data_IF_890160444086
#
_entry.id   IF_890160444086
#
_cell.length_a   1.000
_cell.length_b   1.000
_cell.length_c   1.000
_cell.angle_alpha   90.00
_cell.angle_beta   90.00
_cell.angle_gamma   90.00
#
_symmetry.space_group_name_H-M   'P 1'
#
loop_
_entity.id
_entity.type
_entity.pdbx_description
1 polymer ?
#
# COMPACT_ATOMS: atom_id res chain seq x y z
N UNK A 1 -24.95 4.10 5.08
CA UNK A 1 -24.22 3.79 4.13
C UNK A 1 -22.83 3.51 3.94
N UNK A 2 -21.79 2.84 3.67
CA UNK A 2 -20.49 2.69 3.88
C UNK A 2 -19.82 3.94 2.64
N UNK A 3 -21.05 4.30 1.75
CA UNK A 3 -20.40 4.97 0.45
C UNK A 3 -20.86 7.41 0.98
N UNK A 4 -21.09 7.02 2.06
CA UNK A 4 -21.63 8.47 3.01
C UNK A 4 -20.83 8.84 3.72
N UNK A 5 -20.07 8.33 4.53
CA UNK A 5 -18.75 8.18 5.13
C UNK A 5 -17.27 7.88 4.58
N UNK A 6 -16.23 8.90 4.30
CA UNK A 6 -14.68 9.08 4.24
C UNK A 6 -14.44 8.16 5.61
N UNK A 7 -14.65 7.02 5.74
CA UNK A 7 -13.53 5.73 6.68
C UNK A 7 -12.29 6.01 6.52
N UNK A 8 -11.94 6.37 5.09
CA UNK A 8 -10.34 6.53 5.14
C UNK A 8 -9.66 7.75 5.14
N UNK A 9 -10.74 8.55 5.05
CA UNK A 9 -9.65 10.22 5.60
C UNK A 9 -9.97 9.78 7.12
N UNK A 10 -11.03 9.71 7.95
CA UNK A 10 -10.86 9.65 8.82
C UNK A 10 -9.85 8.81 9.84
N UNK A 11 -9.88 7.68 9.18
CA UNK A 11 -8.12 6.90 9.47
C UNK A 11 -7.21 7.08 9.40
N UNK A 12 -7.03 8.37 8.14
CA UNK A 12 -6.05 9.04 8.01
C UNK A 12 -5.33 10.23 9.07
N UNK A 13 -6.91 10.88 9.20
CA UNK A 13 -6.56 11.48 10.38
C UNK A 13 -6.20 11.33 11.66
N UNK A 14 -6.85 10.28 11.94
CA UNK A 14 -6.16 9.47 13.41
C UNK A 14 -4.81 8.97 13.40
N UNK A 15 -4.44 8.42 12.31
CA UNK A 15 -3.25 8.06 12.39
C UNK A 15 -2.40 9.10 12.67
N UNK A 16 -2.39 10.62 11.73
CA UNK A 16 -1.45 11.39 11.36
C UNK A 16 -2.09 11.73 13.49
N UNK A 17 -2.75 12.00 13.83
CA UNK A 17 -3.28 12.41 15.09
C UNK A 17 -2.32 11.64 16.44
N UNK A 18 -2.21 10.58 15.96
CA UNK A 18 -1.22 9.62 16.88
C UNK A 18 0.06 9.98 16.81
N UNK A 19 0.66 10.17 15.35
CA UNK A 19 2.13 10.39 15.10
C UNK A 19 2.65 11.29 15.72
N UNK A 20 3.43 10.70 16.93
CA UNK A 20 3.73 12.05 18.47
C UNK A 20 5.73 11.98 18.01
N UNK A 21 6.26 11.06 16.92
CA UNK A 21 7.81 11.01 16.72
C UNK A 21 7.35 11.66 15.56
N UNK A 22 8.20 10.69 13.92
CA UNK A 22 7.64 11.01 12.97
C UNK A 22 6.61 11.41 12.06
N UNK A 23 6.83 12.62 11.79
CA UNK A 23 5.39 13.69 11.37
C UNK A 23 5.13 13.33 10.17
N UNK A 24 3.86 13.20 9.42
CA UNK A 24 4.21 13.13 8.32
C UNK A 24 3.99 14.29 7.35
N UNK A 25 4.16 14.09 5.84
CA UNK A 25 4.36 15.23 4.92
C UNK A 25 3.14 16.02 4.79
N UNK A 26 2.81 17.41 4.32
CA UNK A 26 1.70 17.88 4.71
C UNK A 26 0.79 17.60 3.43
N UNK A 27 1.03 17.70 2.24
CA UNK A 27 0.20 16.69 1.36
C UNK A 27 -0.44 15.24 1.37
N UNK A 28 -1.68 15.19 1.41
CA UNK A 28 -1.90 13.88 1.41
C UNK A 28 -1.94 13.00 2.39
N UNK A 29 -2.34 11.81 2.44
CA UNK A 29 -3.15 10.77 3.44
C UNK A 29 -2.10 10.49 4.44
N UNK A 30 -2.38 9.52 5.05
CA UNK A 30 -0.92 8.52 5.57
C UNK A 30 -0.57 7.63 4.71
N UNK A 31 -1.64 6.83 4.07
CA UNK A 31 -1.66 5.53 2.87
C UNK A 31 -0.67 5.81 2.28
N UNK A 32 -0.24 7.72 1.96
CA UNK A 32 0.39 7.91 0.60
C UNK A 32 1.92 7.44 1.03
N UNK A 33 2.29 7.24 2.06
CA UNK A 33 3.54 7.45 3.07
C UNK A 33 3.80 6.23 3.20
N UNK A 34 4.95 5.83 3.36
CA UNK A 34 5.74 4.25 3.48
C UNK A 34 6.83 5.18 5.16
N UNK A 35 6.31 4.04 6.12
CA UNK A 35 7.59 4.49 7.27
C UNK A 35 9.04 3.97 6.61
N UNK A 36 10.14 5.14 6.50
CA UNK A 36 11.23 4.13 6.51
C UNK A 36 12.06 3.81 7.98
N UNK A 37 12.63 2.85 8.71
CA UNK A 37 13.55 2.91 9.45
C UNK A 37 14.55 3.47 9.51
N UNK A 38 15.71 3.23 8.34
CA UNK A 38 16.72 3.71 8.56
C UNK A 38 16.89 5.41 8.27
N UNK A 39 15.99 6.04 8.10
CA UNK A 39 15.74 7.38 7.74
C UNK A 39 15.06 7.88 8.86
N UNK A 40 14.26 7.18 9.65
CA UNK A 40 12.91 7.43 10.55
C UNK A 40 12.31 8.42 10.20
N UNK A 41 11.86 8.34 8.71
CA UNK A 41 10.87 9.45 8.50
C UNK A 41 9.59 8.37 7.38
N UNK A 42 8.72 9.34 7.15
CA UNK A 42 7.50 8.51 6.23
C UNK A 42 8.06 9.39 4.42
N UNK A 43 8.00 8.71 3.72
CA UNK A 43 8.86 8.57 2.44
C UNK A 43 7.27 7.79 1.54
N UNK A 44 7.35 9.31 0.48
CA UNK A 44 6.12 8.90 -1.08
C UNK A 44 6.46 7.40 -1.32
N UNK A 45 5.41 7.00 -1.82
CA UNK A 45 5.26 5.67 -2.04
C UNK A 45 5.86 5.32 -3.96
N UNK A 46 5.83 6.82 -3.81
CA UNK A 46 6.54 6.76 -5.92
C UNK A 46 8.00 6.20 -5.68
N UNK A 47 8.84 6.92 -4.51
CA UNK A 47 9.98 6.21 -4.68
C UNK A 47 9.78 4.66 -4.46
N UNK A 48 8.85 4.03 -4.50
CA UNK A 48 8.64 2.40 -4.76
C UNK A 48 8.45 1.71 -5.48
N UNK A 49 7.38 2.70 -6.28
CA UNK A 49 6.81 2.06 -7.96
C UNK A 49 7.96 1.62 -8.89
N UNK A 50 8.17 0.62 -9.71
CA UNK A 50 9.01 0.25 -10.46
C UNK A 50 8.26 0.98 -11.79
N UNK A 51 9.50 1.63 -12.42
CA UNK A 51 9.09 2.00 -13.93
C UNK A 51 8.09 0.54 -14.54
N UNK A 52 7.30 0.81 -15.55
CA UNK A 52 6.34 0.24 -15.74
C UNK A 52 7.29 0.14 -17.33
N UNK A 53 7.82 -1.15 -17.74
CA UNK A 53 8.23 -1.67 -18.53
C UNK A 53 7.26 -2.71 -19.09
N UNK A 54 7.02 -2.38 -20.25
CA UNK A 54 6.07 -3.49 -21.12
C UNK A 54 6.59 -4.36 -22.02
N UNK A 55 6.94 -5.64 -20.67
CA UNK A 55 7.11 -6.78 -21.63
C UNK A 55 6.08 -7.47 -22.52
N UNK A 56 6.40 -7.38 -23.89
CA UNK A 56 5.60 -7.66 -25.27
C UNK A 56 5.35 -9.07 -25.15
N UNK A 57 6.34 -9.69 -24.17
CA UNK A 57 6.36 -11.50 -24.65
C UNK A 57 5.64 -12.21 -23.91
N UNK A 58 4.69 -11.90 -22.61
CA UNK A 58 4.25 -12.36 -21.36
C UNK A 58 2.74 -13.05 -21.83
N UNK A 59 2.41 -13.62 -21.25
CA UNK A 59 1.11 -14.53 -21.44
C UNK A 59 -0.01 -13.11 -20.68
N UNK A 60 -0.98 -12.71 -21.32
CA UNK A 60 -1.80 -11.23 -20.66
C UNK A 60 -2.11 -11.70 -19.24
N UNK A 61 -2.11 -12.87 -18.86
CA UNK A 61 -2.77 -12.99 -17.35
C UNK A 61 -1.41 -13.27 -16.33
N UNK A 62 -0.11 -12.55 -16.86
CA UNK A 62 1.27 -12.47 -16.01
C UNK A 62 1.65 -10.87 -15.80
N UNK A 63 1.21 -10.31 -16.37
CA UNK A 63 1.24 -8.21 -16.70
C UNK A 63 0.89 -7.89 -14.96
N UNK A 64 2.14 -8.06 -14.08
CA UNK A 64 1.22 -7.47 -12.93
C UNK A 64 2.42 -5.96 -12.86
N UNK A 65 1.22 -4.90 -13.22
CA UNK A 65 1.76 -3.45 -13.46
C UNK A 65 2.33 -2.82 -11.79
N UNK A 66 3.58 -2.80 -11.28
CA UNK A 66 3.78 -2.14 -10.04
C UNK A 66 3.12 -0.84 -10.16
N UNK A 67 1.83 -0.61 -9.42
CA UNK A 67 0.81 0.10 -9.02
C UNK A 67 1.12 0.77 -7.47
N UNK A 68 0.89 2.34 -7.16
CA UNK A 68 1.17 2.29 -5.76
C UNK A 68 0.63 1.59 -4.69
N UNK A 69 -0.77 0.86 -5.19
CA UNK A 69 -1.90 -0.17 -4.03
C UNK A 69 -0.97 -1.15 -4.21
N UNK A 70 -0.71 -1.30 -5.59
CA UNK A 70 0.06 -3.13 -5.35
C UNK A 70 1.51 -2.53 -4.60
N UNK A 71 2.25 -1.95 -4.60
CA UNK A 71 3.43 -1.71 -3.52
C UNK A 71 2.91 -1.99 -2.23
N UNK A 72 2.20 -1.06 -1.77
CA UNK A 72 1.42 -1.09 -0.61
C UNK A 72 0.68 -1.90 0.23
N UNK A 73 0.53 -3.24 -0.77
CA UNK A 73 -0.28 -4.56 -0.29
C UNK A 73 0.90 -5.74 -0.22
N UNK A 74 2.06 -5.51 -0.90
CA UNK A 74 3.10 -6.17 -1.14
C UNK A 74 3.69 -6.00 0.46
N UNK A 75 4.40 -4.61 0.79
CA UNK A 75 4.85 -4.39 1.52
C UNK A 75 4.02 -4.85 3.32
N UNK A 76 2.70 -4.49 3.08
CA UNK A 76 2.29 -5.31 4.68
C UNK A 76 2.22 -6.91 4.66
N UNK A 77 1.96 -7.75 3.35
CA UNK A 77 2.17 -9.08 3.06
C UNK A 77 3.58 -9.41 3.49
N UNK A 78 4.81 -8.59 2.92
CA UNK A 78 6.30 -9.29 3.36
C UNK A 78 6.37 -9.64 4.71
N UNK A 79 5.93 -8.18 5.50
CA UNK A 79 5.73 -7.88 6.95
C UNK A 79 5.60 -9.06 7.95
N UNK A 80 4.12 -9.36 7.29
CA UNK A 80 3.81 -10.87 8.12
C UNK A 80 4.45 -12.09 7.32
N UNK A 81 4.79 -12.57 6.34
CA UNK A 81 5.96 -13.38 6.12
C UNK A 81 6.75 -13.46 6.89
N UNK A 82 7.81 -12.45 6.62
CA UNK A 82 9.02 -12.38 7.92
C UNK A 82 8.60 -12.88 8.87
N UNK A 83 7.29 -12.16 9.76
CA UNK A 83 7.47 -13.23 11.00
C UNK A 83 6.94 -14.47 10.95
N UNK A 84 5.75 -15.14 9.87
CA UNK A 84 5.19 -16.27 9.44
C UNK A 84 4.35 -16.28 10.15
N UNK A 85 3.33 -14.92 9.87
CA UNK A 85 2.16 -14.81 10.55
C UNK A 85 0.79 -15.09 8.91
N UNK A 86 0.00 -15.55 9.10
CA UNK A 86 -1.05 -15.82 8.36
C UNK A 86 -1.33 -14.57 8.30
N UNK A 87 -2.15 -14.19 6.99
CA UNK A 87 -2.97 -13.19 7.06
C UNK A 87 -3.88 -13.37 5.89
N UNK A 88 -5.23 -13.06 5.63
CA UNK A 88 -5.97 -12.92 5.00
C UNK A 88 -6.81 -11.80 4.10
N UNK A 89 -6.56 -11.58 2.95
CA UNK A 89 -7.19 -10.48 1.69
C UNK A 89 -8.73 -10.57 1.88
N UNK A 90 -9.09 -9.80 1.68
CA UNK A 90 -10.80 -9.95 2.18
C UNK A 90 -11.12 -8.54 0.49
N UNK A 91 -12.57 -8.75 -0.32
CA UNK A 91 -12.88 -7.49 -0.95
C UNK A 91 -13.34 -8.28 -1.86
N UNK A 92 -14.05 -7.68 -3.00
CA UNK A 92 -15.34 -8.01 -3.85
C UNK A 92 -14.39 -9.65 -4.92
N UNK A 93 -15.39 -9.94 -5.50
CA UNK A 93 -14.67 -10.56 -6.57
C UNK A 93 -13.81 -9.92 -7.66
N UNK A 94 -12.78 -10.19 -7.96
CA UNK A 94 -11.80 -9.41 -9.49
C UNK A 94 -11.46 -8.40 -9.11
N UNK A 95 -10.80 -8.19 -7.53
CA UNK A 95 -9.93 -7.27 -7.36
C UNK A 95 -8.53 -7.33 -7.37
N UNK A 96 -8.59 -8.69 -7.76
CA UNK A 96 -6.62 -8.65 -8.23
C UNK A 96 -5.72 -9.37 -6.92
N UNK A 97 -7.07 -9.93 -5.82
CA UNK A 97 -6.61 -10.62 -4.57
C UNK A 97 -5.63 -11.31 -4.20
N UNK A 98 -5.68 -12.82 -5.24
CA UNK A 98 -5.29 -13.82 -5.80
C UNK A 98 -3.35 -13.74 -6.41
N UNK A 99 -3.31 -12.33 -7.72
CA UNK A 99 -2.70 -12.11 -8.20
C UNK A 99 -1.71 -10.56 -7.07
N UNK A 100 -2.36 -10.51 -6.32
CA UNK A 100 -1.20 -9.55 -5.11
C UNK A 100 -0.48 -10.38 -4.40
N UNK A 101 -0.67 -11.88 -4.29
CA UNK A 101 -0.26 -12.45 -3.37
C UNK A 101 0.83 -13.49 -4.39
#
# INVERSE_FOLDING_TARGET
DDKVVNHRQAFSSFIKGLARGAKFPEPGECFDYRYEAHLKEWVHWNGWVAEYDPIVERMYQSVVVSTVDLERHKFVLDLHVQQKKPLLLVGVAGTGKTTAV
#
